data_IF_484678754012
#
_entry.id   IF_484678754012
#
_cell.length_a   1.000
_cell.length_b   1.000
_cell.length_c   1.000
_cell.angle_alpha   90.00
_cell.angle_beta   90.00
_cell.angle_gamma   90.00
#
_symmetry.space_group_name_H-M   'P 1'
#
loop_
_entity.id
_entity.type
_entity.pdbx_description
1 polymer ?
#
# COMPACT_ATOMS: atom_id res chain seq x y z
N UNK A 1 -24.63 -24.36 -5.05
CA UNK A 1 -24.37 -23.10 -4.96
C UNK A 1 -23.75 -22.40 -3.84
N UNK A 2 -24.38 -22.22 -2.63
CA UNK A 2 -23.95 -21.79 -1.35
C UNK A 2 -22.46 -20.94 -1.38
N UNK A 3 -21.65 -22.19 -1.73
CA UNK A 3 -19.84 -21.76 -1.07
C UNK A 3 -19.63 -21.24 -2.39
N UNK A 4 -19.96 -20.94 -3.56
CA UNK A 4 -19.50 -19.95 -4.43
C UNK A 4 -20.21 -18.61 -4.07
N UNK A 5 -21.27 -18.39 -3.23
CA UNK A 5 -22.14 -16.87 -2.81
C UNK A 5 -20.76 -16.90 -1.52
N UNK A 6 -20.84 -17.26 -0.54
CA UNK A 6 -19.48 -17.52 0.40
C UNK A 6 -17.86 -16.78 0.37
N UNK A 7 -17.16 -17.41 -0.93
CA UNK A 7 -16.39 -17.16 -1.45
C UNK A 7 -16.62 -15.61 -2.27
N UNK A 8 -17.46 -15.61 -3.00
CA UNK A 8 -17.29 -14.06 -3.63
C UNK A 8 -17.63 -12.69 -2.89
N UNK A 9 -18.67 -13.86 -1.43
CA UNK A 9 -18.66 -12.63 -0.47
C UNK A 9 -17.18 -12.45 0.24
N UNK A 10 -16.70 -13.42 0.49
CA UNK A 10 -15.39 -13.52 1.20
C UNK A 10 -14.25 -12.50 -0.19
N UNK A 11 -14.25 -12.96 -0.78
CA UNK A 11 -13.53 -11.89 -1.92
C UNK A 11 -13.78 -10.38 -2.08
N UNK A 12 -15.21 -10.04 -2.11
CA UNK A 12 -15.80 -8.95 -1.35
C UNK A 12 -15.10 -8.44 -0.63
N UNK A 13 -15.14 -8.77 0.55
CA UNK A 13 -14.36 -8.33 1.88
C UNK A 13 -12.93 -8.34 2.19
N UNK A 14 -12.22 -8.95 1.28
CA UNK A 14 -10.96 -9.15 0.92
C UNK A 14 -10.54 -7.71 0.36
N UNK A 15 -11.28 -7.80 -0.93
CA UNK A 15 -10.85 -6.57 -2.10
C UNK A 15 -11.31 -5.32 -0.79
N UNK A 16 -12.14 -5.02 -0.37
CA UNK A 16 -12.69 -3.89 0.98
C UNK A 16 -11.77 -3.78 2.01
N UNK A 17 -11.38 -5.47 2.45
CA UNK A 17 -10.04 -5.00 3.72
C UNK A 17 -8.81 -4.57 3.01
N UNK A 18 -8.57 -5.13 1.65
CA UNK A 18 -6.88 -4.39 0.83
C UNK A 18 -7.43 -3.33 1.10
N UNK A 19 -8.27 -2.10 0.48
CA UNK A 19 -8.44 -1.19 0.25
C UNK A 19 -8.31 -0.31 1.27
N UNK A 20 -8.87 -0.89 2.50
CA UNK A 20 -9.19 -0.40 3.58
C UNK A 20 -7.88 -0.15 4.46
N UNK A 21 -7.13 -1.16 4.16
CA UNK A 21 -5.66 -1.03 4.82
C UNK A 21 -5.00 -0.10 4.35
N UNK A 22 -5.37 -0.21 2.78
CA UNK A 22 -3.97 0.79 2.27
C UNK A 22 -4.70 2.33 1.95
N UNK A 23 -5.58 2.58 2.78
CA UNK A 23 -6.39 3.98 2.27
C UNK A 23 -6.95 4.74 4.04
N UNK A 24 -6.72 3.65 5.08
CA UNK A 24 -6.72 3.79 6.42
C UNK A 24 -5.81 4.46 6.77
N UNK A 25 -4.51 5.09 6.63
CA UNK A 25 -3.93 5.87 7.04
C UNK A 25 -2.90 6.64 5.72
N UNK A 26 -2.61 7.65 6.07
CA UNK A 26 -1.58 8.65 5.08
C UNK A 26 -0.38 7.52 5.40
N UNK A 27 0.40 7.75 6.46
CA UNK A 27 0.94 7.02 7.26
C UNK A 27 1.44 5.65 6.48
N UNK A 28 0.29 4.81 5.95
CA UNK A 28 0.75 3.54 4.54
C UNK A 28 0.49 3.90 3.92
N UNK A 29 0.16 4.95 2.88
CA UNK A 29 0.14 5.42 1.57
C UNK A 29 1.14 6.13 1.54
N UNK A 30 1.78 6.85 2.23
CA UNK A 30 3.38 7.61 2.20
C UNK A 30 4.50 6.72 2.59
N UNK A 31 4.27 5.44 2.89
CA UNK A 31 5.29 4.33 2.99
C UNK A 31 5.64 3.71 1.51
N UNK A 32 4.53 3.54 1.15
CA UNK A 32 4.02 3.01 0.26
C UNK A 32 4.31 3.31 -1.27
N UNK A 33 4.71 4.11 -1.07
CA UNK A 33 4.55 5.95 -2.47
C UNK A 33 6.31 5.96 -2.18
N UNK A 34 6.95 6.01 -0.97
CA UNK A 34 8.12 5.99 -0.63
C UNK A 34 8.89 4.45 -1.07
N UNK A 35 8.46 3.51 -0.98
CA UNK A 35 8.66 2.11 -1.82
C UNK A 35 8.54 1.94 -2.95
N UNK A 36 8.28 2.79 -3.71
CA UNK A 36 7.23 2.46 -5.21
C UNK A 36 8.92 3.28 -5.95
N UNK A 37 9.71 4.12 -5.15
CA UNK A 37 10.70 5.25 -5.79
C UNK A 37 12.25 4.44 -5.67
N UNK A 38 12.60 3.74 -4.79
CA UNK A 38 13.55 2.88 -4.67
C UNK A 38 13.41 1.77 -3.21
N UNK A 39 13.98 0.65 -2.96
CA UNK A 39 14.18 0.23 -1.88
C UNK A 39 14.88 0.96 -0.97
N UNK A 40 14.47 0.58 0.47
CA UNK A 40 15.07 1.81 1.43
C UNK A 40 15.35 0.91 2.93
N UNK A 41 15.90 1.40 3.61
CA UNK A 41 16.06 0.83 5.11
C UNK A 41 15.67 1.67 6.16
N UNK A 42 14.95 0.85 7.25
CA UNK A 42 14.48 1.91 8.40
C UNK A 42 14.74 3.21 8.60
N UNK A 43 16.74 3.55 8.56
CA UNK A 43 16.98 4.72 8.84
C UNK A 43 16.49 5.42 7.63
N UNK A 44 16.42 5.37 6.50
CA UNK A 44 15.94 6.10 5.42
C UNK A 44 14.30 6.42 5.85
N UNK A 45 13.96 5.15 5.55
CA UNK A 45 11.91 4.92 6.22
C UNK A 45 12.09 6.34 7.09
N UNK A 46 12.60 6.35 8.06
CA UNK A 46 12.65 7.23 9.24
C UNK A 46 12.79 8.48 8.71
N UNK A 47 14.07 9.22 8.13
CA UNK A 47 14.59 10.46 8.38
C UNK A 47 13.12 11.03 6.85
N UNK A 48 12.85 10.44 5.93
CA UNK A 48 12.17 10.90 5.03
C UNK A 48 10.39 10.86 5.23
N UNK A 49 10.02 10.29 6.54
CA UNK A 49 9.02 9.98 6.65
C UNK A 49 8.66 11.13 7.99
N UNK A 50 9.58 11.33 8.59
CA UNK A 50 9.62 11.92 9.87
C UNK A 50 8.95 11.39 11.01
N UNK A 51 10.07 10.27 11.19
CA UNK A 51 9.15 9.35 12.21
C UNK A 51 10.25 8.10 12.62
N UNK A 52 9.94 7.32 13.57
CA UNK A 52 10.87 6.18 14.16
C UNK A 52 10.11 4.98 14.34
N UNK A 53 11.64 4.15 14.46
CA UNK A 53 11.29 2.45 14.47
C UNK A 53 10.24 2.17 15.27
N UNK A 54 9.84 2.59 16.29
CA UNK A 54 8.85 2.39 16.75
C UNK A 54 7.67 2.26 16.34
N UNK A 55 6.99 3.66 15.73
CA UNK A 55 6.08 3.97 14.49
C UNK A 55 5.87 2.94 13.58
N UNK A 56 7.22 2.70 12.83
CA UNK A 56 7.21 2.13 11.32
C UNK A 56 7.38 1.04 11.24
N UNK A 57 7.90 0.04 12.27
CA UNK A 57 8.22 -0.98 12.29
C UNK A 57 6.57 -1.97 12.46
N UNK A 58 5.44 -1.66 12.77
CA UNK A 58 4.28 -2.21 12.71
C UNK A 58 3.41 -2.52 11.89
N UNK A 59 3.83 -1.06 10.75
CA UNK A 59 3.07 -0.75 9.76
C UNK A 59 3.89 -1.44 8.55
N UNK A 60 5.56 -1.53 8.72
CA UNK A 60 6.30 -2.50 7.90
C UNK A 60 5.86 -4.01 8.13
N UNK A 61 5.54 -4.69 9.36
CA UNK A 61 5.33 -5.46 9.64
C UNK A 61 3.77 -6.11 8.84
N UNK A 62 2.48 -5.21 9.48
CA UNK A 62 1.59 -5.60 8.22
C UNK A 62 1.62 -5.18 6.89
N UNK A 63 2.47 -4.27 6.27
CA UNK A 63 2.52 -4.56 4.88
C UNK A 63 3.22 -5.77 4.42
N UNK A 64 3.88 -6.66 5.13
CA UNK A 64 4.53 -7.79 5.14
C UNK A 64 3.59 -8.78 5.20
N UNK A 65 2.85 -8.96 6.06
CA UNK A 65 1.85 -9.98 6.10
C UNK A 65 0.80 -9.66 5.17
N UNK A 66 0.76 -8.89 4.86
CA UNK A 66 -0.42 -8.36 3.64
C UNK A 66 -0.09 -8.60 2.00
N UNK A 67 1.84 -9.36 2.13
CA UNK A 67 2.21 -9.36 0.45
C UNK A 67 2.33 -8.27 -0.19
N UNK A 68 2.77 -6.81 0.42
CA UNK A 68 2.82 -5.93 0.01
C UNK A 68 4.02 -5.47 -0.12
N UNK A 69 4.86 -5.63 0.83
CA UNK A 69 6.35 -5.25 0.94
C UNK A 69 7.40 -6.33 1.13
N UNK A 70 8.18 -6.68 0.74
CA UNK A 70 9.26 -7.75 0.88
C UNK A 70 10.38 -7.13 1.79
N UNK A 71 11.24 -8.00 2.89
CA UNK A 71 12.70 -7.44 3.04
C UNK A 71 13.28 -8.88 3.34
N UNK A 72 14.90 -7.86 2.34
CA UNK A 72 15.84 -8.64 2.02
C UNK A 72 17.20 -7.95 2.86
N UNK A 73 17.41 -9.02 3.62
CA UNK A 73 18.85 -8.21 4.90
C UNK A 73 17.75 -7.33 5.69
N UNK A 74 18.26 -5.96 5.48
CA UNK A 74 17.77 -5.02 6.25
C UNK A 74 17.28 -4.05 5.56
N UNK A 75 16.62 -4.44 4.00
CA UNK A 75 16.45 -3.08 2.75
C UNK A 75 14.94 -4.16 2.73
N UNK A 76 14.04 -3.11 2.69
CA UNK A 76 12.35 -2.87 2.35
C UNK A 76 12.24 -2.66 0.91
N UNK A 77 11.65 -2.95 -0.07
CA UNK A 77 10.86 -3.28 -1.02
C UNK A 77 9.74 -3.68 -1.56
N UNK A 78 8.63 -2.69 -2.50
CA UNK A 78 7.36 -3.55 -3.16
C UNK A 78 7.75 -4.64 -3.36
N UNK A 79 6.89 -5.40 -3.18
CA UNK A 79 6.56 -6.71 -3.83
C UNK A 79 6.05 -6.65 -5.01
N UNK A 80 5.65 -7.66 -5.63
CA UNK A 80 4.76 -7.39 -7.34
C UNK A 80 3.70 -6.97 -7.03
N UNK A 81 3.08 -7.39 -6.37
CA UNK A 81 1.89 -7.19 -6.04
C UNK A 81 1.47 -5.57 -5.26
N UNK A 82 2.39 -5.47 -4.15
CA UNK A 82 2.75 -3.85 -4.10
C UNK A 82 2.97 -2.85 -5.03
N UNK A 83 3.91 -3.57 -6.04
CA UNK A 83 4.20 -2.29 -7.80
C UNK A 83 2.72 -2.59 -8.01
N UNK A 84 2.10 -3.49 -8.54
CA UNK A 84 0.38 -3.42 -9.37
C UNK A 84 -0.42 -2.63 -8.42
N UNK A 85 -0.39 -2.17 -7.21
CA UNK A 85 -1.66 -1.76 -6.07
C UNK A 85 -1.41 -0.18 -6.64
N UNK A 86 0.17 0.20 -5.81
CA UNK A 86 0.46 1.26 -5.92
C UNK A 86 0.64 2.00 -7.24
N UNK A 87 0.82 1.26 -8.55
CA UNK A 87 0.34 1.70 -9.72
C UNK A 87 -0.94 1.89 -10.30
N UNK A 88 -1.52 1.40 -9.75
CA UNK A 88 -3.32 1.59 -9.90
C UNK A 88 -3.81 2.60 -9.79
N UNK A 89 -3.46 2.97 -8.04
CA UNK A 89 -3.83 3.73 -7.51
C UNK A 89 -3.57 5.35 -8.04
N UNK A 90 -2.46 4.92 -9.06
CA UNK A 90 -1.57 6.10 -9.10
C UNK A 90 -2.21 6.54 -10.35
N UNK A 91 -2.52 5.55 -11.05
CA UNK A 91 -3.64 5.82 -12.15
C UNK A 91 -4.55 6.04 -12.07
N UNK A 92 -5.56 5.98 -10.55
CA UNK A 92 -6.51 6.27 -10.26
C UNK A 92 -6.73 7.90 -10.19
N UNK A 93 -6.18 8.24 -9.86
CA UNK A 93 -5.27 9.58 -9.00
C UNK A 93 -5.68 10.20 -10.03
N UNK A 94 -4.75 9.93 -11.27
CA UNK A 94 -4.69 10.56 -12.50
C UNK A 94 -5.57 10.71 -13.50
N UNK A 95 -6.37 10.04 -12.71
CA UNK A 95 -8.06 10.00 -13.89
C UNK A 95 -8.86 10.76 -13.25
N UNK A 96 -8.90 10.77 -11.89
CA UNK A 96 -9.70 12.00 -10.95
C UNK A 96 -9.45 13.17 -11.34
N UNK A 97 -7.95 13.79 -11.31
CA UNK A 97 -7.67 14.91 -11.73
C UNK A 97 -7.54 15.37 -12.99
N UNK A 98 -8.10 14.67 -14.06
CA UNK A 98 -8.82 14.96 -15.07
C UNK A 98 -9.80 14.97 -14.90
N UNK A 99 -10.72 14.52 -14.34
CA UNK A 99 -12.49 14.84 -14.41
C UNK A 99 -12.73 15.91 -13.86
N UNK A 100 -11.54 16.75 -12.55
CA UNK A 100 -11.86 17.84 -12.07
C UNK A 100 -11.55 18.61 -12.59
N UNK A 101 -9.92 18.95 -13.34
CA UNK A 101 -10.04 19.74 -14.38
C UNK A 101 -10.90 19.77 -15.93
N UNK A 102 -11.41 18.70 -16.06
CA UNK A 102 -12.10 19.00 -17.72
C UNK A 102 -14.04 19.54 -16.76
N UNK A 103 -14.21 19.79 -15.65
CA UNK A 103 -15.06 20.21 -15.15
C UNK A 103 -14.57 21.96 -14.72
N UNK A 104 -14.02 22.50 -14.88
CA UNK A 104 -13.64 24.37 -15.05
C UNK A 104 -13.60 24.90 -16.57
#
# INVERSE_FOLDING_TARGET
>A
MKKYIFTAFAVGMMRSNLITILLSSEKRTNLLILLKEKPRTIEEINNELDTNSVAILPQLKKLKENGLVIQEKKIYKLSLLGKIIVRKMDSLVKAFRRLENDCK
#
